data_IF_815274702846
#
_entry.id   IF_815274702846
#
_cell.length_a   1.000
_cell.length_b   1.000
_cell.length_c   1.000
_cell.angle_alpha   90.00
_cell.angle_beta   90.00
_cell.angle_gamma   90.00
#
_symmetry.space_group_name_H-M   'P 1'
#
loop_
_entity.id
_entity.type
_entity.pdbx_description
1 polymer ?
#
# COMPACT_ATOMS: atom_id res chain seq x y z
N UNK A 1 -3.92 -3.62 34.07
CA UNK A 1 -3.19 -3.72 32.72
C UNK A 1 -3.73 -4.55 31.50
N UNK A 2 -3.68 -2.99 31.04
CA UNK A 2 -4.91 -3.71 29.37
C UNK A 2 -4.38 -4.90 28.74
N UNK A 3 -5.17 -5.82 29.05
CA UNK A 3 -4.76 -6.89 27.57
C UNK A 3 -5.77 -6.52 26.54
N UNK A 4 -4.46 -6.07 25.32
CA UNK A 4 -4.90 -5.52 24.08
C UNK A 4 -5.28 -6.89 23.41
N UNK A 5 -6.53 -7.23 22.60
CA UNK A 5 -7.11 -8.69 22.12
C UNK A 5 -5.82 -8.65 20.70
N UNK A 6 -5.27 -9.98 20.96
CA UNK A 6 -4.62 -10.29 19.85
C UNK A 6 -5.67 -10.95 18.64
N UNK A 7 -6.92 -11.07 19.04
CA UNK A 7 -7.80 -11.66 18.35
C UNK A 7 -7.91 -11.00 16.80
N UNK A 8 -8.19 -9.55 17.05
CA UNK A 8 -8.47 -8.81 16.09
C UNK A 8 -7.02 -8.64 15.03
N UNK A 9 -5.77 -8.86 15.14
CA UNK A 9 -5.06 -8.85 14.15
C UNK A 9 -4.91 -9.70 12.66
N UNK A 10 -5.33 -11.08 13.76
CA UNK A 10 -5.64 -11.97 12.63
C UNK A 10 -6.80 -12.10 11.93
N UNK A 11 -7.43 -11.80 11.91
CA UNK A 11 -8.86 -11.07 11.26
C UNK A 11 -8.92 -10.36 10.08
N UNK A 12 -8.28 -8.98 10.98
CA UNK A 12 -7.42 -8.15 10.19
C UNK A 12 -6.55 -8.65 8.40
N UNK A 13 -5.50 -9.46 8.90
CA UNK A 13 -4.73 -10.33 8.45
C UNK A 13 -5.35 -10.74 6.89
N UNK A 14 -6.09 -11.77 7.31
CA UNK A 14 -7.27 -12.03 6.67
C UNK A 14 -8.06 -11.58 6.20
N UNK A 15 -8.35 -10.71 5.97
CA UNK A 15 -9.00 -9.69 5.14
C UNK A 15 -7.99 -8.62 3.79
N UNK A 16 -6.56 -8.79 4.79
CA UNK A 16 -5.43 -7.95 4.21
C UNK A 16 -4.80 -8.98 3.50
N UNK A 17 -5.25 -10.30 2.53
CA UNK A 17 -4.79 -11.19 2.01
C UNK A 17 -3.72 -11.11 2.06
N UNK A 18 -3.37 -11.36 3.54
CA UNK A 18 -1.45 -12.29 4.37
C UNK A 18 -0.54 -10.74 4.39
N UNK A 19 -1.28 -9.80 3.58
CA UNK A 19 -0.14 -8.54 4.20
C UNK A 19 -0.26 -7.99 5.49
N UNK A 20 0.74 -7.97 6.23
CA UNK A 20 1.13 -7.71 7.57
C UNK A 20 0.83 -5.90 7.42
N UNK A 21 -0.43 -5.63 8.65
CA UNK A 21 -0.88 -4.65 8.79
C UNK A 21 -0.34 -3.66 9.13
N UNK A 22 1.07 -3.53 9.88
CA UNK A 22 2.15 -2.65 9.48
C UNK A 22 2.57 -2.39 8.43
N UNK A 23 2.99 -3.63 7.09
CA UNK A 23 3.39 -3.07 5.70
C UNK A 23 2.45 -2.39 5.17
N UNK A 24 0.99 -2.72 5.27
CA UNK A 24 0.17 -1.64 4.27
C UNK A 24 0.17 -0.74 5.29
N UNK A 25 0.04 -0.13 6.39
CA UNK A 25 0.46 1.32 6.74
C UNK A 25 1.53 2.16 6.66
N UNK A 26 2.45 1.51 6.76
CA UNK A 26 4.03 2.31 5.70
C UNK A 26 4.25 2.57 4.52
N UNK A 27 3.11 1.44 3.36
CA UNK A 27 2.87 1.54 1.69
C UNK A 27 1.99 2.70 1.83
N UNK A 28 0.63 2.48 2.37
CA UNK A 28 -0.21 3.71 2.08
C UNK A 28 0.01 5.09 2.57
N UNK A 29 0.83 5.66 3.68
CA UNK A 29 1.64 6.53 4.03
C UNK A 29 2.23 7.16 2.77
N UNK A 30 3.62 6.21 2.32
CA UNK A 30 4.86 6.50 1.79
C UNK A 30 3.24 7.05 -0.13
N UNK A 31 2.83 5.94 0.01
CA UNK A 31 1.56 6.46 -1.17
C UNK A 31 1.05 7.83 -1.10
N UNK A 32 0.79 8.25 -0.44
CA UNK A 32 0.11 9.24 -0.08
C UNK A 32 0.71 10.53 -0.32
N UNK A 33 1.98 10.39 0.19
CA UNK A 33 3.32 11.47 -0.12
C UNK A 33 3.54 11.33 -1.13
N UNK A 34 3.64 10.68 -2.02
CA UNK A 34 3.99 10.55 -3.21
C UNK A 34 2.77 11.40 -4.04
N UNK A 35 1.27 11.08 -3.95
CA UNK A 35 0.46 11.74 -4.33
C UNK A 35 0.44 12.77 -4.11
N UNK A 36 0.89 13.74 -2.77
CA UNK A 36 0.82 14.88 -2.47
C UNK A 36 1.98 15.91 -2.94
N UNK A 37 3.28 15.03 -3.64
CA UNK A 37 4.63 16.21 -3.67
C UNK A 37 4.73 15.38 -4.99
N UNK A 38 5.25 14.00 -5.59
CA UNK A 38 5.87 14.27 -6.48
C UNK A 38 4.59 13.72 -7.67
N UNK A 39 3.67 13.00 -7.60
CA UNK A 39 2.85 12.62 -8.40
C UNK A 39 1.26 13.48 -8.10
N UNK A 40 1.90 14.84 -7.77
CA UNK A 40 0.34 15.91 -7.53
C UNK A 40 -0.37 16.39 -8.96
N UNK A 41 0.69 16.13 -9.86
CA UNK A 41 -0.39 16.60 -11.22
C UNK A 41 -0.12 15.45 -12.34
N UNK A 42 -0.16 14.42 -11.39
CA UNK A 42 -0.47 12.71 -12.13
C UNK A 42 -1.48 12.47 -11.65
N UNK A 43 -2.58 11.87 -12.61
CA UNK A 43 -3.96 11.21 -12.35
C UNK A 43 -4.04 9.84 -11.93
N UNK A 44 -3.01 9.22 -12.63
CA UNK A 44 -2.53 7.77 -13.04
C UNK A 44 -0.90 7.62 -13.25
N UNK A 45 -0.33 6.12 -12.55
CA UNK A 45 0.81 5.85 -12.41
C UNK A 45 0.81 4.34 -12.29
N UNK A 46 1.61 3.80 -13.14
CA UNK A 46 2.22 2.56 -13.67
C UNK A 46 2.29 1.74 -12.22
N UNK A 47 1.60 0.95 -11.68
CA UNK A 47 2.09 -0.19 -10.43
C UNK A 47 3.51 -0.15 -10.42
N UNK A 48 3.97 -0.57 -11.45
CA UNK A 48 5.87 -1.02 -11.00
C UNK A 48 6.16 0.59 -10.95
N UNK A 49 6.54 1.62 -11.84
CA UNK A 49 6.84 2.93 -11.38
C UNK A 49 6.32 3.40 -10.03
N UNK A 50 5.05 3.03 -9.62
CA UNK A 50 4.74 3.39 -7.61
C UNK A 50 5.96 2.67 -7.20
N UNK A 51 5.73 0.78 -7.34
CA UNK A 51 6.61 0.79 -6.46
C UNK A 51 8.26 1.00 -6.50
N UNK A 52 8.84 0.92 -7.24
CA UNK A 52 9.78 2.15 -7.03
C UNK A 52 9.85 3.28 -6.77
N UNK A 53 9.07 3.91 -7.13
CA UNK A 53 8.99 5.51 -5.99
C UNK A 53 8.82 4.82 -5.15
N UNK A 54 7.75 3.86 -4.24
CA UNK A 54 7.43 3.87 -3.07
C UNK A 54 8.64 3.40 -2.04
N UNK A 55 9.36 2.70 -3.18
CA UNK A 55 10.82 1.65 -2.43
C UNK A 55 11.82 2.85 -2.40
N UNK A 56 11.99 3.99 -3.03
CA UNK A 56 12.72 5.04 -2.93
C UNK A 56 12.99 5.60 -1.36
N UNK A 57 14.27 5.01 -1.07
CA UNK A 57 15.28 5.02 0.57
C UNK A 57 14.56 4.49 1.18
N UNK A 58 14.23 3.01 1.20
CA UNK A 58 13.91 2.28 1.76
C UNK A 58 15.41 1.17 2.16
N UNK A 59 16.08 0.91 3.05
CA UNK A 59 16.44 -0.37 3.35
C UNK A 59 16.48 -1.47 2.60
N UNK A 60 17.06 -2.40 2.26
CA UNK A 60 17.08 -3.64 1.44
C UNK A 60 15.75 -4.93 1.76
N UNK A 61 16.28 -4.53 3.30
CA UNK A 61 15.33 -5.81 4.04
C UNK A 61 13.77 -5.30 4.16
N UNK A 62 13.23 -3.41 3.81
CA UNK A 62 12.56 -3.09 3.97
C UNK A 62 11.29 -3.01 2.43
N UNK A 63 12.33 -3.33 1.31
CA UNK A 63 11.41 -3.54 -0.03
C UNK A 63 10.35 -4.00 -0.15
N UNK A 64 9.41 -3.21 -0.72
CA UNK A 64 7.95 -4.00 -0.99
C UNK A 64 8.51 -4.68 -2.70
N UNK A 65 8.09 -6.19 -2.84
CA UNK A 65 7.85 -6.57 -4.06
C UNK A 65 6.79 -6.30 -4.67
N UNK A 66 6.60 -6.73 -5.88
CA UNK A 66 5.30 -6.66 -7.30
C UNK A 66 4.39 -6.94 -6.60
N UNK A 67 4.21 -8.35 -5.78
CA UNK A 67 3.33 -9.25 -5.39
C UNK A 67 2.54 -8.32 -4.26
N UNK A 68 2.90 -8.21 -3.27
CA UNK A 68 2.92 -7.57 -1.86
C UNK A 68 2.52 -6.18 -2.40
N UNK A 69 2.72 -5.39 -3.22
CA UNK A 69 2.33 -3.88 -3.81
C UNK A 69 1.28 -4.11 -4.17
N UNK A 70 1.26 -5.42 -5.14
CA UNK A 70 0.05 -5.60 -5.76
C UNK A 70 -1.42 -5.70 -4.66
N UNK A 71 -1.14 -6.76 -3.60
CA UNK A 71 -1.77 -7.14 -2.75
C UNK A 71 -2.68 -5.62 -1.75
N UNK A 72 -1.47 -4.89 -1.97
CA UNK A 72 -2.02 -3.63 -0.92
C UNK A 72 -2.60 -2.54 -1.72
N UNK A 73 -2.31 -2.56 -3.05
CA UNK A 73 -2.95 -2.02 -3.70
C UNK A 73 -3.90 -2.00 -4.37
N UNK A 74 -4.58 -3.54 -3.86
CA UNK A 74 -5.91 -4.47 -3.97
C UNK A 74 -6.88 -3.68 -2.88
N UNK A 75 -6.17 -3.92 -1.58
CA UNK A 75 -6.97 -3.18 -0.52
C UNK A 75 -6.93 -1.80 -0.54
N UNK A 76 -6.38 -0.98 -0.48
CA UNK A 76 -6.63 0.15 -0.82
C UNK A 76 -7.94 0.81 -1.82
N UNK A 77 -7.82 -0.54 -2.84
CA UNK A 77 -9.02 -0.24 -3.40
C UNK A 77 -10.43 -0.64 -3.03
N UNK A 78 -10.14 -1.68 -2.31
CA UNK A 78 -11.01 -2.05 -1.75
C UNK A 78 -11.68 -1.03 -0.26
N UNK A 79 -11.21 -0.43 0.05
CA UNK A 79 -10.83 0.91 0.81
C UNK A 79 -11.43 2.30 0.18
N UNK A 80 -11.37 2.24 -0.80
CA UNK A 80 -11.96 3.33 -1.89
C UNK A 80 -10.84 4.51 -1.85
N UNK A 81 -9.57 4.34 -1.75
CA UNK A 81 -8.61 5.50 -1.35
C UNK A 81 -7.39 5.42 -2.71
N UNK A 82 -7.93 4.38 -3.79
CA UNK A 82 -7.25 4.96 -4.86
C UNK A 82 -8.15 3.74 -5.68
N UNK A 83 -7.88 3.60 -7.14
CA UNK A 83 -8.70 2.63 -7.79
C UNK A 83 -7.23 2.01 -8.97
N UNK A 84 -7.39 0.42 -8.76
CA UNK A 84 -6.20 -0.37 -9.56
C UNK A 84 -7.08 -0.82 -10.78
N UNK A 85 -6.46 -0.71 -11.70
CA UNK A 85 -6.83 -1.30 -13.12
C UNK A 85 -5.79 -1.64 -13.89
N UNK A 86 -5.57 -2.96 -14.78
CA UNK A 86 -4.50 -3.37 -15.46
C UNK A 86 -2.98 -2.68 -15.22
N UNK A 87 -2.68 -3.16 -14.02
CA UNK A 87 -1.26 -2.93 -13.65
C UNK A 87 -1.06 -0.67 -13.57
N UNK A 88 -2.21 -0.22 -13.71
CA UNK A 88 -2.43 0.98 -13.44
C UNK A 88 -2.84 1.60 -12.10
N UNK A 89 -2.39 2.30 -11.48
CA UNK A 89 -3.26 3.02 -10.13
C UNK A 89 -3.41 4.69 -10.57
N UNK A 90 -5.00 4.61 -10.45
CA UNK A 90 -5.61 6.36 -10.20
C UNK A 90 -5.52 6.67 -9.04
N UNK A 91 -5.91 7.63 -9.13
CA UNK A 91 -6.05 8.94 -7.62
C UNK A 91 -7.55 8.70 -7.98
N UNK A 92 -8.49 8.75 -6.37
CA UNK A 92 -9.65 8.94 -6.54
C UNK A 92 -9.94 10.27 -5.74
#
# INVERSE_FOLDING_TARGET
>A
MVTVPVAAASAQAARDGGVQPERLQVFRSRVANLFATRLQDEEQIFLAELVESVNAGLSTDALFGTAEATAICQIMTDSDELMMSDGIVYKV
#
